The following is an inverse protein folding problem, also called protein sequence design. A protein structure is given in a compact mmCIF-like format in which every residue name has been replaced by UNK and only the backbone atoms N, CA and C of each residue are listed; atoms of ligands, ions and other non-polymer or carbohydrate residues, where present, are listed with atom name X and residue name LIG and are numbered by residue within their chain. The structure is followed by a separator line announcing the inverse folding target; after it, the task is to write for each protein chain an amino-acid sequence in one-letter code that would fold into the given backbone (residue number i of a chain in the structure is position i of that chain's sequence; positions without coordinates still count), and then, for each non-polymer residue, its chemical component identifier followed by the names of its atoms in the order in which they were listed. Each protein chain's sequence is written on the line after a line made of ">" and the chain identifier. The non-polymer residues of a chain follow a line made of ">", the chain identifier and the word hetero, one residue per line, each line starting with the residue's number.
data_IF_556187683527
#
_entry.id   IF_556187683527
#
_cell.length_a   1.000
_cell.length_b   1.000
_cell.length_c   1.000
_cell.angle_alpha   90.00
_cell.angle_beta   90.00
_cell.angle_gamma   90.00
#
_symmetry.space_group_name_H-M   'P 1'
#
loop_
_entity.id
_entity.type
_entity.pdbx_description
1 polymer ?
#
# COMPACT_ATOMS: atom_id res chain seq x y z
N UNK A 1 -0.44 21.49 -31.03
CA UNK A 1 0.80 20.53 -30.86
C UNK A 1 1.94 20.61 -30.10
N UNK A 2 2.18 19.87 -29.00
CA UNK A 2 3.34 19.98 -28.18
C UNK A 2 4.63 19.85 -29.44
N UNK A 3 5.26 20.38 -29.11
CA UNK A 3 7.10 20.46 -30.09
C UNK A 3 7.78 19.09 -29.38
N UNK A 4 8.26 18.68 -30.54
CA UNK A 4 9.26 17.21 -29.74
C UNK A 4 9.98 16.97 -28.62
N UNK A 5 10.15 18.47 -28.47
CA UNK A 5 10.99 18.70 -27.11
C UNK A 5 10.22 18.53 -25.86
N UNK A 6 9.35 18.97 -26.29
CA UNK A 6 8.12 18.97 -24.80
C UNK A 6 7.59 17.28 -23.98
N UNK A 7 8.00 16.97 -25.18
CA UNK A 7 7.73 15.37 -24.94
C UNK A 7 8.96 14.48 -23.94
N UNK A 8 9.78 14.86 -24.13
CA UNK A 8 11.06 14.19 -23.60
C UNK A 8 11.10 14.22 -21.85
N UNK A 9 11.10 15.39 -21.64
CA UNK A 9 10.80 15.86 -19.95
C UNK A 9 9.73 14.63 -19.21
N UNK A 10 8.51 14.43 -20.11
CA UNK A 10 7.64 13.98 -19.56
C UNK A 10 7.43 12.33 -19.27
N UNK A 11 8.43 12.30 -20.89
CA UNK A 11 8.82 10.64 -20.52
C UNK A 11 9.56 10.14 -19.84
N UNK A 12 10.30 10.75 -19.27
CA UNK A 12 11.13 10.22 -17.87
C UNK A 12 10.89 10.31 -16.69
N UNK A 13 10.05 10.81 -16.51
CA UNK A 13 9.03 11.08 -15.43
C UNK A 13 8.11 10.24 -15.21
N UNK A 14 7.32 9.85 -16.41
CA UNK A 14 6.57 8.44 -16.66
C UNK A 14 7.84 7.75 -16.27
N UNK A 15 8.87 7.23 -16.73
CA UNK A 15 9.63 6.40 -16.94
C UNK A 15 9.58 5.88 -15.24
N UNK A 16 10.42 6.41 -14.68
CA UNK A 16 10.81 6.81 -13.02
C UNK A 16 9.25 6.06 -12.46
N UNK A 17 8.44 6.52 -12.55
CA UNK A 17 6.97 6.77 -11.84
C UNK A 17 6.81 5.24 -12.42
N UNK A 18 6.56 4.44 -13.70
CA UNK A 18 6.23 3.11 -13.66
C UNK A 18 7.66 2.43 -13.01
N UNK A 19 9.20 2.45 -12.91
CA UNK A 19 10.01 1.77 -12.55
C UNK A 19 9.73 1.65 -10.94
N UNK A 20 9.09 2.75 -10.44
CA UNK A 20 9.20 2.86 -9.02
C UNK A 20 7.63 2.11 -8.58
N UNK A 21 7.01 1.89 -9.45
CA UNK A 21 5.22 1.36 -9.33
C UNK A 21 5.98 0.32 -9.73
N UNK A 22 6.46 -0.26 -10.73
CA UNK A 22 6.71 -1.76 -10.82
C UNK A 22 7.81 -2.26 -9.45
N UNK A 23 8.59 -1.55 -8.56
CA UNK A 23 9.22 -2.07 -7.37
C UNK A 23 8.11 -2.06 -6.68
N UNK A 24 7.05 -1.58 -6.31
CA UNK A 24 6.22 -1.61 -5.31
C UNK A 24 5.98 -0.45 -4.26
N UNK A 25 6.66 0.80 -4.79
CA UNK A 25 6.98 2.17 -4.63
C UNK A 25 5.66 3.42 -5.20
N UNK A 26 5.39 4.36 -4.38
CA UNK A 26 4.98 5.47 -4.75
C UNK A 26 5.80 6.19 -4.60
N UNK A 27 5.58 7.56 -5.55
CA UNK A 27 5.83 8.74 -5.94
C UNK A 27 5.48 9.55 -5.49
N UNK A 28 6.49 10.33 -4.66
CA UNK A 28 5.76 12.35 -4.24
C UNK A 28 6.28 12.78 -5.45
N UNK A 29 5.43 14.15 -4.94
CA UNK A 29 5.52 15.32 -5.51
C UNK A 29 6.76 15.62 -5.95
N UNK A 30 7.58 15.71 -4.77
CA UNK A 30 8.66 15.97 -4.40
C UNK A 30 9.85 15.50 -5.15
N UNK A 31 9.54 14.26 -5.49
CA UNK A 31 10.64 13.26 -6.23
C UNK A 31 10.30 13.30 -7.64
N UNK A 32 9.19 13.80 -7.84
CA UNK A 32 9.04 14.56 -8.93
C UNK A 32 9.72 15.70 -9.58
N UNK A 33 9.65 16.52 -8.69
CA UNK A 33 10.09 18.32 -9.02
C UNK A 33 11.17 18.02 -8.73
N UNK A 34 12.09 17.33 -8.04
CA UNK A 34 13.18 17.10 -8.26
C UNK A 34 13.66 16.62 -9.40
N UNK A 35 12.86 15.35 -10.02
CA UNK A 35 13.45 14.85 -11.08
C UNK A 35 13.29 15.90 -12.69
N UNK A 36 12.67 16.75 -12.36
CA UNK A 36 12.48 17.76 -13.28
C UNK A 36 13.65 18.60 -13.21
N UNK A 37 14.28 19.28 -11.63
CA UNK A 37 15.19 20.11 -11.44
C UNK A 37 16.15 19.32 -11.80
N UNK A 38 16.66 18.18 -11.80
CA UNK A 38 17.81 17.35 -11.94
C UNK A 38 18.42 17.26 -13.86
N UNK A 39 17.42 17.56 -14.30
CA UNK A 39 17.29 16.86 -15.60
C UNK A 39 17.24 18.73 -16.33
N UNK A 40 17.40 19.90 -15.77
CA UNK A 40 17.71 21.46 -16.15
C UNK A 40 16.01 21.76 -17.25
N UNK A 41 15.28 21.63 -16.83
CA UNK A 41 14.06 21.69 -17.65
C UNK A 41 13.64 22.84 -17.86
N UNK A 42 13.54 23.60 -19.09
CA UNK A 42 12.98 24.74 -18.69
C UNK A 42 12.04 24.15 -20.22
N UNK A 43 10.00 25.32 -19.23
CA UNK A 43 9.74 25.18 -20.24
C UNK A 43 9.57 26.59 -20.58
N UNK A 44 9.15 26.92 -21.91
CA UNK A 44 9.59 28.19 -22.69
C UNK A 44 10.11 29.21 -21.87
N UNK A 45 11.26 29.15 -21.54
CA UNK A 45 12.77 29.85 -21.45
C UNK A 45 12.48 30.02 -20.16
N UNK A 46 11.82 29.68 -19.43
CA UNK A 46 11.63 29.70 -17.54
C UNK A 46 12.20 28.52 -17.16
N UNK A 47 12.59 28.50 -15.91
CA UNK A 47 12.85 27.41 -14.72
C UNK A 47 11.55 26.87 -14.47
N UNK A 48 11.14 26.08 -14.40
CA UNK A 48 10.33 25.32 -13.87
C UNK A 48 10.35 26.34 -12.21
N UNK A 49 9.56 27.16 -12.20
CA UNK A 49 9.14 27.42 -10.61
C UNK A 49 7.90 26.68 -9.61
N UNK A 50 8.42 26.33 -8.62
CA UNK A 50 7.60 25.52 -7.57
C UNK A 50 5.87 25.80 -8.28
N UNK A 51 5.73 27.05 -8.17
CA UNK A 51 4.48 27.32 -8.84
C UNK A 51 3.27 27.35 -9.51
N UNK A 52 4.41 26.36 -10.67
CA UNK A 52 3.65 25.86 -11.84
C UNK A 52 3.71 24.64 -12.08
N UNK A 53 4.14 23.62 -11.14
CA UNK A 53 4.16 22.36 -10.85
C UNK A 53 3.05 21.40 -10.57
N UNK A 54 1.92 21.97 -10.46
CA UNK A 54 0.48 21.54 -10.25
C UNK A 54 -0.15 21.31 -11.72
N UNK A 55 -0.04 22.86 -12.53
CA UNK A 55 -0.23 22.60 -14.19
C UNK A 55 0.62 21.71 -14.71
N UNK A 56 1.65 21.40 -14.59
CA UNK A 56 2.31 20.54 -15.35
C UNK A 56 2.33 18.83 -14.74
N UNK A 57 1.45 18.69 -13.24
CA UNK A 57 1.28 17.30 -13.29
C UNK A 57 -0.10 17.07 -13.46
N UNK A 58 -1.08 17.61 -13.30
CA UNK A 58 -2.09 17.91 -14.18
C UNK A 58 -2.23 18.15 -15.96
N UNK A 59 -1.64 18.58 -16.54
CA UNK A 59 -1.36 18.00 -17.78
C UNK A 59 -0.87 16.66 -18.04
N UNK A 60 0.49 15.87 -17.09
CA UNK A 60 0.31 14.95 -17.53
C UNK A 60 -0.23 14.18 -17.33
N UNK A 61 -1.53 14.46 -16.24
CA UNK A 61 -2.58 13.25 -15.97
C UNK A 61 -3.13 12.89 -16.96
N UNK A 62 -3.35 13.88 -17.84
CA UNK A 62 -4.72 14.28 -18.77
C UNK A 62 -3.98 13.48 -20.04
N UNK A 63 -2.95 13.67 -20.35
CA UNK A 63 -2.26 13.19 -21.54
C UNK A 63 -1.76 11.80 -20.73
N UNK A 64 -1.32 11.47 -19.95
CA UNK A 64 -0.83 9.89 -19.87
C UNK A 64 -1.95 8.87 -19.41
N UNK A 65 -2.41 7.94 -20.01
CA UNK A 65 -3.55 7.28 -19.49
C UNK A 65 -3.70 6.10 -18.26
N UNK A 66 -2.56 5.67 -18.28
CA UNK A 66 -2.21 4.95 -17.12
C UNK A 66 -1.40 5.73 -15.53
N UNK A 67 -1.33 7.02 -15.77
CA UNK A 67 -0.35 7.70 -14.23
C UNK A 67 -1.80 7.86 -13.55
N UNK A 68 -1.65 7.92 -12.13
CA UNK A 68 -2.62 7.55 -10.90
C UNK A 68 -2.43 8.22 -10.10
N UNK A 69 -2.89 9.14 -9.21
CA UNK A 69 -2.73 9.92 -8.22
C UNK A 69 -3.62 9.54 -6.84
N UNK A 70 -3.05 9.67 -5.79
CA UNK A 70 -3.92 8.94 -4.31
C UNK A 70 -3.23 9.61 -3.21
N UNK A 71 -4.06 10.33 -2.36
CA UNK A 71 -3.42 11.03 -1.62
C UNK A 71 -3.31 10.38 -0.19
N UNK A 72 -1.86 10.71 0.56
CA UNK A 72 -1.55 10.22 1.47
C UNK A 72 -2.39 9.98 2.79
N UNK A 73 -1.88 10.20 4.08
CA UNK A 73 -2.32 10.49 5.08
C UNK A 73 -2.55 11.75 5.53
N UNK A 74 -1.81 12.59 5.11
CA UNK A 74 -1.72 14.11 5.35
C UNK A 74 -2.27 14.69 4.05
N UNK A 75 -2.95 14.00 3.01
CA UNK A 75 -3.77 14.21 1.98
C UNK A 75 -2.60 14.91 0.63
N UNK A 76 -1.25 14.69 1.07
CA UNK A 76 -0.37 14.72 -0.27
C UNK A 76 -0.43 13.85 -1.16
N UNK A 77 -0.54 14.56 -2.65
CA UNK A 77 -0.49 13.30 -3.39
C UNK A 77 0.93 12.61 -3.47
N UNK A 78 0.40 11.31 -4.11
CA UNK A 78 1.84 10.50 -4.15
C UNK A 78 0.82 9.88 -5.80
N UNK A 79 1.92 9.59 -6.46
CA UNK A 79 1.62 8.73 -7.66
C UNK A 79 2.11 7.74 -7.79
N UNK A 80 1.47 6.91 -8.88
CA UNK A 80 1.87 5.67 -9.71
C UNK A 80 0.85 5.52 -11.33
N UNK A 81 1.34 4.24 -11.76
CA UNK A 81 1.22 3.44 -12.90
C UNK A 81 -0.04 2.57 -12.98
N UNK A 82 -0.66 2.59 -13.41
CA UNK A 82 -2.31 1.98 -12.91
C UNK A 82 -1.93 0.58 -13.99
N UNK A 83 -1.11 0.52 -14.76
CA UNK A 83 -0.28 -0.86 -15.50
C UNK A 83 0.30 -1.68 -14.79
N UNK A 84 1.11 -1.02 -13.98
CA UNK A 84 1.93 -2.06 -13.08
C UNK A 84 1.74 -2.20 -11.31
N UNK A 85 0.93 -1.16 -11.02
CA UNK A 85 0.47 -1.27 -9.97
C UNK A 85 -1.13 -1.41 -9.43
N UNK A 86 -2.16 -2.03 -8.65
CA UNK A 86 -3.27 -1.49 -8.50
C UNK A 86 -4.05 -0.63 -7.57
N UNK A 87 -4.66 -0.02 -7.69
CA UNK A 87 -5.16 1.11 -6.36
C UNK A 87 -5.57 0.61 -5.46
N UNK A 88 -5.64 -0.63 -5.28
CA UNK A 88 -5.71 -1.75 -4.15
C UNK A 88 -4.28 -1.74 -3.38
N UNK A 89 -3.35 -2.27 -3.91
CA UNK A 89 -1.92 -2.36 -3.78
C UNK A 89 -1.29 -0.45 -3.20
N UNK A 90 -1.45 0.39 -4.26
CA UNK A 90 -1.11 1.69 -3.58
C UNK A 90 -2.13 2.35 -2.23
N UNK A 91 -3.07 1.46 -2.19
CA UNK A 91 -3.68 2.38 -0.95
C UNK A 91 -3.31 1.46 0.60
N UNK A 92 -2.46 0.15 0.39
CA UNK A 92 -1.76 -0.69 1.36
C UNK A 92 -0.79 0.35 1.51
N UNK A 93 -0.17 0.64 1.02
CA UNK A 93 1.66 1.60 0.80
C UNK A 93 1.50 2.59 1.40
N UNK A 94 -0.04 3.40 0.87
CA UNK A 94 -0.01 4.51 1.79
C UNK A 94 -0.25 4.38 3.35
N UNK A 95 -1.11 3.32 3.77
CA UNK A 95 -1.48 2.56 5.13
C UNK A 95 -0.14 2.38 5.72
N UNK A 96 0.62 1.58 4.88
CA UNK A 96 1.78 1.21 5.52
C UNK A 96 2.94 2.38 5.92
N UNK A 97 2.98 3.41 5.36
CA UNK A 97 3.73 4.33 5.89
C UNK A 97 3.41 5.29 6.92
N UNK A 98 1.90 4.99 7.03
CA UNK A 98 1.72 5.85 8.64
C UNK A 98 1.42 4.92 9.74
N UNK A 99 0.52 4.24 9.70
CA UNK A 99 1.10 2.96 11.10
C UNK A 99 0.76 1.72 10.85
N UNK A 100 1.64 1.00 11.02
CA UNK A 100 1.92 -0.65 11.10
C UNK A 100 0.34 -1.30 11.61
N UNK A 101 -0.02 -0.45 12.56
CA UNK A 101 -0.81 -1.13 14.01
C UNK A 101 -2.08 -1.00 13.24
N UNK A 102 -2.49 0.04 12.49
CA UNK A 102 -3.95 0.36 12.10
C UNK A 102 -4.09 -0.38 10.46
N UNK A 103 -2.78 -0.81 10.09
CA UNK A 103 -2.64 -1.67 8.73
C UNK A 103 -3.15 -3.10 8.78
N UNK A 104 -2.66 -3.43 9.99
CA UNK A 104 -2.82 -4.93 10.31
C UNK A 104 -4.13 -4.94 10.49
N UNK A 105 -4.63 -4.36 11.91
CA UNK A 105 -6.01 -4.41 12.79
C UNK A 105 -6.89 -4.17 11.77
N UNK A 106 -6.57 -3.18 10.45
CA UNK A 106 -8.08 -3.07 9.39
C UNK A 106 -8.02 -4.41 8.38
N UNK A 107 -7.04 -4.52 7.78
CA UNK A 107 -7.15 -5.52 7.38
C UNK A 107 -7.26 -7.29 7.95
N UNK A 108 -7.44 -7.45 9.38
CA UNK A 108 -7.98 -8.20 10.05
C UNK A 108 -9.51 -8.19 10.71
N UNK A 109 -9.92 -6.82 10.31
CA UNK A 109 -11.22 -6.67 10.94
C UNK A 109 -11.47 -6.94 9.35
N UNK A 110 -11.20 -6.74 8.04
CA UNK A 110 -11.85 -6.49 6.99
C UNK A 110 -11.78 -7.83 6.78
N UNK A 111 -10.98 -8.95 6.84
CA UNK A 111 -11.38 -10.48 5.72
C UNK A 111 -11.99 -11.08 6.98
N UNK A 112 -11.98 -10.45 8.18
CA UNK A 112 -13.07 -11.41 9.50
C UNK A 112 -14.21 -10.95 9.01
N UNK A 113 -15.32 -9.85 8.35
CA UNK A 113 -15.62 -9.23 8.11
C UNK A 113 -16.90 -9.45 7.09
N UNK A 114 -15.97 -9.84 6.08
CA UNK A 114 -15.84 -9.64 4.63
C UNK A 114 -15.55 -11.17 4.34
N UNK A 115 -14.82 -11.57 4.46
CA UNK A 115 -14.40 -12.80 3.73
C UNK A 115 -14.76 -14.02 4.82
N UNK A 116 -15.43 -13.81 6.27
CA UNK A 116 -15.53 -14.99 7.49
C UNK A 116 -14.11 -15.55 7.57
N UNK A 117 -13.09 -15.20 7.28
CA UNK A 117 -11.80 -15.67 7.87
C UNK A 117 -10.47 -14.92 8.48
N UNK A 118 -9.67 -16.27 9.28
CA UNK A 118 -8.74 -15.23 10.19
C UNK A 118 -7.83 -15.40 9.21
N UNK A 119 -6.79 -14.11 9.37
CA UNK A 119 -5.85 -13.62 8.25
C UNK A 119 -4.55 -14.77 8.86
N UNK A 120 -3.47 -14.95 8.23
CA UNK A 120 -2.27 -15.70 8.87
C UNK A 120 -1.28 -14.32 8.80
N UNK A 121 -0.35 -14.08 10.46
CA UNK A 121 0.48 -13.24 10.14
C UNK A 121 1.61 -13.26 9.14
N UNK A 122 1.75 -14.37 8.52
CA UNK A 122 2.70 -14.74 7.92
C UNK A 122 2.18 -13.43 6.23
N UNK A 123 1.10 -13.50 6.12
CA UNK A 123 0.43 -12.30 5.17
C UNK A 123 1.09 -10.90 5.05
N UNK A 124 1.90 -10.58 6.56
CA UNK A 124 2.02 -9.14 7.24
C UNK A 124 3.74 -8.84 6.48
N UNK A 125 4.54 -10.33 6.51
CA UNK A 125 5.67 -10.54 5.85
C UNK A 125 5.83 -10.37 3.98
N UNK A 126 4.65 -10.53 3.57
CA UNK A 126 5.19 -10.72 1.91
C UNK A 126 4.34 -9.80 1.59
N UNK A 127 4.44 -9.11 0.27
CA UNK A 127 3.65 -7.80 -0.76
C UNK A 127 2.32 -8.02 -0.46
N UNK A 128 1.57 -7.16 -0.35
CA UNK A 128 2.13 -5.96 -0.36
C UNK A 128 2.33 -5.27 0.72
N UNK A 129 2.47 -5.45 1.81
CA UNK A 129 2.79 -5.31 3.57
C UNK A 129 4.00 -5.20 3.88
N UNK A 130 5.03 -6.42 3.27
CA UNK A 130 6.56 -6.28 3.69
C UNK A 130 6.60 -5.39 4.59
N UNK A 131 6.33 -6.03 6.06
CA UNK A 131 6.41 -5.91 7.44
C UNK A 131 7.62 -7.05 7.91
N UNK A 132 8.93 -6.24 8.68
CA UNK A 132 9.28 -6.84 9.37
C UNK A 132 8.74 -7.97 10.21
N UNK A 133 8.91 -8.66 10.86
CA UNK A 133 9.28 -9.67 12.03
C UNK A 133 8.65 -8.48 13.23
N UNK A 134 9.81 -7.66 13.36
CA UNK A 134 9.98 -7.05 14.42
C UNK A 134 9.02 -6.06 14.40
N UNK A 135 8.49 -5.37 13.54
CA UNK A 135 7.01 -4.24 13.19
C UNK A 135 5.96 -5.08 13.65
N UNK A 136 6.07 -6.56 12.98
CA UNK A 136 4.34 -7.63 13.72
C UNK A 136 4.78 -7.90 14.92
N UNK A 137 5.96 -7.76 16.05
CA UNK A 137 5.66 -8.33 17.32
C UNK A 137 5.53 -7.40 18.15
N UNK A 138 6.05 -5.91 17.73
CA UNK A 138 5.69 -4.64 18.05
C UNK A 138 3.96 -4.39 18.00
N UNK A 139 3.42 -4.23 16.94
CA UNK A 139 1.82 -4.07 16.93
C UNK A 139 1.52 -4.69 18.03
N UNK A 140 1.54 -6.59 17.83
CA UNK A 140 1.23 -7.63 18.51
C UNK A 140 1.05 -7.05 19.83
N UNK A 141 1.30 -6.49 20.54
CA UNK A 141 2.19 -6.36 21.55
C UNK A 141 1.39 -5.02 22.36
N UNK A 142 1.45 -4.02 21.49
CA UNK A 142 0.84 -2.94 21.63
C UNK A 142 -1.20 -3.20 21.47
N UNK A 143 -1.32 -3.68 20.03
CA UNK A 143 -2.49 -4.34 20.26
C UNK A 143 -3.04 -4.87 21.63
N UNK A 144 -2.40 -5.88 22.64
CA UNK A 144 -2.76 -6.38 24.00
C UNK A 144 -2.75 -5.15 24.70
N UNK A 145 -2.46 -4.17 24.83
CA UNK A 145 -1.90 -3.31 26.20
C UNK A 145 -3.07 -1.97 25.73
N UNK A 146 -3.06 -1.93 24.24
CA UNK A 146 -4.66 -0.83 23.96
C UNK A 146 -6.11 -1.39 23.72
N UNK A 147 -6.75 -1.20 24.85
CA UNK A 147 -8.80 -1.56 24.39
C UNK A 147 -9.13 -1.03 23.36
N UNK A 148 -8.64 -0.21 22.30
CA UNK A 148 -9.07 -0.02 21.20
C UNK A 148 -8.85 -1.13 20.11
N UNK A 149 -8.10 -1.92 20.35
CA UNK A 149 -7.61 -3.32 19.76
C UNK A 149 -8.29 -4.86 20.38
N UNK A 150 -8.92 -4.50 21.22
CA UNK A 150 -9.09 -5.98 22.58
C UNK A 150 -9.85 -6.69 21.31
N UNK A 151 -10.53 -6.48 20.50
CA UNK A 151 -11.23 -7.31 19.15
C UNK A 151 -10.55 -8.20 18.74
N UNK A 152 -9.44 -8.10 18.30
CA UNK A 152 -7.92 -8.44 17.79
C UNK A 152 -7.57 -9.70 18.81
N UNK A 153 -7.92 -10.89 18.05
CA UNK A 153 -7.55 -12.41 18.91
C UNK A 153 -6.65 -12.63 17.82
N UNK A 154 -5.53 -13.89 18.81
CA UNK A 154 -4.75 -14.63 18.13
C UNK A 154 -4.77 -16.08 18.34
N UNK A 155 -4.59 -16.99 16.98
CA UNK A 155 -5.02 -18.00 17.46
C UNK A 155 -3.65 -19.02 17.02
N UNK A 156 -3.31 -20.14 17.29
CA UNK A 156 -2.33 -21.13 16.64
C UNK A 156 -2.92 -22.58 16.33
N UNK A 157 -2.63 -22.89 15.09
CA UNK A 157 -2.88 -24.11 14.46
C UNK A 157 -2.13 -25.54 15.06
N UNK A 158 -2.71 -26.47 14.96
CA UNK A 158 -2.18 -27.45 15.32
C UNK A 158 -0.02 -27.86 14.74
N UNK A 159 -0.20 -27.34 13.85
CA UNK A 159 0.76 -27.25 12.85
C UNK A 159 1.78 -25.87 13.58
N UNK A 160 1.61 -24.81 13.92
CA UNK A 160 2.19 -24.16 14.34
C UNK A 160 2.05 -22.76 13.99
N UNK A 161 1.10 -22.83 12.81
CA UNK A 161 0.47 -21.45 12.25
C UNK A 161 0.07 -20.62 12.81
N UNK A 162 0.23 -19.16 13.07
CA UNK A 162 -0.38 -17.82 13.71
C UNK A 162 -1.17 -17.15 13.11
N UNK A 163 -2.27 -17.12 13.65
CA UNK A 163 -3.77 -15.96 12.72
C UNK A 163 -4.28 -15.31 13.36
N UNK A 164 -4.44 -14.16 12.79
CA UNK A 164 -5.58 -13.06 13.51
C UNK A 164 -6.96 -13.45 13.41
N UNK A 165 -7.73 -12.73 14.11
CA UNK A 165 -9.05 -12.76 13.79
C UNK A 165 -9.93 -11.38 14.62
N UNK A 166 -10.78 -11.13 14.10
CA UNK A 166 -11.72 -9.87 15.09
C UNK A 166 -12.55 -10.55 15.62
N UNK A 167 -12.89 -10.60 16.83
CA UNK A 167 -14.15 -11.14 17.96
C UNK A 167 -15.27 -10.40 17.07
N UNK A 168 -15.65 -9.16 16.56
CA UNK A 168 -16.43 -8.11 16.35
C UNK A 168 -17.21 -9.36 15.06
N UNK A 169 -16.75 -10.19 14.38
CA UNK A 169 -17.24 -10.84 12.96
C UNK A 169 -17.15 -12.40 13.41
N UNK A 170 -16.29 -12.88 13.97
CA UNK A 170 -15.78 -14.01 14.27
C UNK A 170 -15.80 -14.26 15.99
N UNK A 171 -16.41 -15.26 16.27
CA UNK A 171 -16.92 -15.89 17.86
C UNK A 171 -15.63 -16.40 17.62
N UNK A 172 -15.31 -16.55 19.27
CA UNK A 172 -14.38 -17.28 19.68
C UNK A 172 -13.98 -18.71 19.41
N UNK A 173 -14.32 -19.62 19.37
CA UNK A 173 -15.00 -20.66 19.15
C UNK A 173 -14.46 -21.04 17.40
N UNK A 174 -15.19 -20.14 16.93
CA UNK A 174 -15.10 -20.07 15.01
C UNK A 174 -14.08 -19.66 14.37
N UNK A 175 -13.05 -18.74 14.96
CA UNK A 175 -11.78 -17.66 14.58
C UNK A 175 -11.19 -19.28 14.36
N UNK A 176 -10.68 -19.73 15.64
CA UNK A 176 -9.55 -20.82 16.03
C UNK A 176 -10.13 -22.47 14.95
N UNK A 177 -11.11 -22.66 14.67
CA UNK A 177 -11.31 -23.78 13.53
C UNK A 177 -11.68 -23.57 12.27
N UNK A 178 -12.01 -21.91 12.16
CA UNK A 178 -11.04 -21.37 10.39
C UNK A 178 -9.87 -21.54 10.46
N UNK A 179 -8.86 -21.02 11.46
CA UNK A 179 -7.15 -21.11 11.17
C UNK A 179 -6.91 -22.57 10.87
N UNK A 180 -8.07 -23.44 11.84
CA UNK A 180 -7.06 -24.75 11.44
C UNK A 180 -7.55 -25.50 10.25
N UNK A 181 -9.22 -25.55 9.63
CA UNK A 181 -9.28 -25.58 8.72
C UNK A 181 -8.65 -25.25 7.64
N UNK A 182 -8.39 -23.94 7.19
CA UNK A 182 -7.56 -22.98 6.53
C UNK A 182 -6.01 -24.18 6.32
N UNK A 183 -5.28 -23.49 7.34
CA UNK A 183 -3.99 -24.72 7.44
C UNK A 183 -3.86 -26.07 7.49
N UNK A 184 -4.50 -26.56 7.46
CA UNK A 184 -4.47 -27.99 7.46
C UNK A 184 -5.46 -28.88 6.90
N UNK A 185 -6.80 -28.00 7.06
CA UNK A 185 -7.81 -29.05 5.93
C UNK A 185 -7.38 -28.77 4.64
N UNK A 186 -6.98 -27.39 4.00
CA UNK A 186 -6.64 -27.62 2.80
C UNK A 186 -5.46 -28.50 1.86
N UNK A 187 -4.61 -28.76 2.86
CA UNK A 187 -3.40 -29.77 3.08
C UNK A 187 -4.10 -31.36 2.89
N UNK A 188 -5.22 -31.49 3.52
CA UNK A 188 -5.64 -33.00 3.04
C UNK A 188 -6.51 -32.87 2.36
N UNK A 189 -7.07 -32.35 1.50
CA UNK A 189 -8.07 -32.16 0.53
C UNK A 189 -7.85 -31.47 -0.53
N UNK A 190 -6.71 -31.96 -1.50
CA UNK A 190 -6.60 -31.51 -2.74
C UNK A 190 -7.44 -31.08 -3.84
#
# INVERSE_FOLDING_TARGET
>A
MPTEEQGKPFQRILLMIRERSKEGQLVSTKEILQGFKNQGLWIEGKQIAESNHETLLSGMMKEINDLREIPDQEGHPRYYSSLLMSEAYAKILIRKEGDPLLLITNTVRESSATCSRPTPISLFLGPPFMLSQEEIDTCLLRMREDNQYQDIRQTTTSIGTRFLYSTLYLTPDRGPMLAEWIDVGQVNNP
#
